data_IF_459055563329
#
_entry.id   IF_459055563329
#
_cell.length_a   1.000
_cell.length_b   1.000
_cell.length_c   1.000
_cell.angle_alpha   90.00
_cell.angle_beta   90.00
_cell.angle_gamma   90.00
#
_symmetry.space_group_name_H-M   'P 1'
#
loop_
_entity.id
_entity.type
_entity.pdbx_description
1 polymer ?
#
# COMPACT_ATOMS: atom_id res chain seq x y z
N UNK A 1 2.32 9.14 8.43
CA UNK A 1 2.73 8.79 9.88
C UNK A 1 2.47 7.30 10.31
N UNK A 2 2.43 6.58 9.46
CA UNK A 2 2.60 4.99 8.93
C UNK A 2 3.24 4.58 7.63
N UNK A 3 4.99 4.58 7.65
CA UNK A 3 5.33 4.39 6.99
C UNK A 3 5.46 2.80 6.38
N UNK A 4 4.92 1.78 6.51
CA UNK A 4 4.63 0.65 6.69
C UNK A 4 3.57 0.27 5.24
N UNK A 5 3.92 0.01 4.46
CA UNK A 5 3.16 -0.32 3.66
C UNK A 5 2.08 -2.13 3.52
N UNK A 6 2.64 -3.13 4.28
CA UNK A 6 2.00 -3.77 4.88
C UNK A 6 0.89 -4.04 5.83
N UNK A 7 1.74 -2.62 6.77
CA UNK A 7 0.91 -2.34 8.19
C UNK A 7 -0.35 -1.84 7.43
N UNK A 8 -0.11 -0.77 6.74
CA UNK A 8 -1.66 0.15 6.46
C UNK A 8 -2.50 -1.08 5.00
N UNK A 9 -1.99 -1.57 4.57
CA UNK A 9 -3.37 -2.13 3.77
C UNK A 9 -3.76 -3.38 5.18
N UNK A 10 -3.20 -4.14 5.71
CA UNK A 10 -4.05 -5.21 6.82
C UNK A 10 -4.63 -4.26 7.70
N UNK A 11 -4.61 -3.17 8.30
CA UNK A 11 -5.30 -2.02 8.87
C UNK A 11 -6.48 -1.47 7.89
N UNK A 12 -6.16 -1.00 6.70
CA UNK A 12 -7.52 -0.59 5.71
C UNK A 12 -8.08 -2.00 5.75
N UNK A 13 -7.81 -3.71 5.64
CA UNK A 13 -8.55 -4.42 5.23
C UNK A 13 -9.80 -4.97 6.74
N UNK A 14 -9.21 -4.73 7.70
CA UNK A 14 -9.58 -4.69 9.11
C UNK A 14 -10.94 -3.21 9.18
N UNK A 15 -10.32 -2.23 8.54
CA UNK A 15 -11.80 -1.07 8.49
C UNK A 15 -12.75 -1.43 7.50
N UNK A 16 -11.98 -2.05 6.57
CA UNK A 16 -13.03 -2.56 5.26
C UNK A 16 -14.25 -3.68 5.86
N UNK A 17 -13.90 -4.58 6.89
CA UNK A 17 -14.57 -5.78 7.31
C UNK A 17 -15.71 -5.15 8.52
N UNK A 18 -15.02 -3.97 9.07
CA UNK A 18 -16.24 -3.35 10.29
C UNK A 18 -17.20 -2.72 9.43
N UNK A 19 -16.66 -2.22 8.12
CA UNK A 19 -17.58 -1.43 7.16
C UNK A 19 -18.99 -2.13 6.76
N UNK A 20 -18.30 -3.29 6.16
CA UNK A 20 -19.04 -3.97 5.62
C UNK A 20 -19.91 -4.60 6.99
N UNK A 21 -20.02 -5.01 7.70
CA UNK A 21 -20.88 -5.32 8.90
C UNK A 21 -21.91 -4.21 9.69
N UNK A 22 -21.34 -3.50 9.19
CA UNK A 22 -21.72 -1.92 9.91
C UNK A 22 -22.98 -1.47 8.56
N UNK A 23 -22.62 -1.16 7.74
CA UNK A 23 -23.17 -0.08 6.97
C UNK A 23 -24.36 -0.44 6.11
N UNK A 24 -24.52 -1.89 6.36
CA UNK A 24 -26.02 -2.08 6.14
C UNK A 24 -26.77 -2.07 6.83
N UNK A 25 -26.90 -2.06 8.04
CA UNK A 25 -27.68 -1.93 9.08
C UNK A 25 -27.58 -0.12 9.96
N UNK A 26 -26.55 0.34 9.35
CA UNK A 26 -26.67 2.11 10.07
C UNK A 26 -27.28 2.89 8.77
N UNK A 27 -26.67 2.57 7.33
CA UNK A 27 -26.52 3.33 6.15
C UNK A 27 -24.96 3.86 5.93
N UNK A 28 -25.06 4.77 5.16
CA UNK A 28 -23.41 4.90 4.50
C UNK A 28 -23.16 5.82 4.98
N UNK A 29 -22.31 6.92 6.05
CA UNK A 29 -21.91 7.58 6.42
C UNK A 29 -21.55 9.19 5.55
N UNK A 30 -21.60 10.35 6.05
CA UNK A 30 -21.65 11.58 5.27
C UNK A 30 -19.93 11.25 4.31
N UNK A 31 -19.36 11.16 5.40
CA UNK A 31 -17.50 10.67 4.84
C UNK A 31 -17.10 9.72 5.40
N UNK A 32 -17.64 8.42 4.35
CA UNK A 32 -17.26 7.29 4.45
C UNK A 32 -15.81 6.71 4.20
N UNK A 33 -14.92 7.76 3.57
CA UNK A 33 -13.56 7.50 3.33
C UNK A 33 -12.64 8.19 4.33
N UNK A 34 -13.53 9.43 4.87
CA UNK A 34 -12.54 9.97 6.55
C UNK A 34 -12.68 8.60 7.83
N UNK A 35 -14.29 8.07 7.28
CA UNK A 35 -14.60 7.25 8.53
C UNK A 35 -13.43 6.05 7.96
N UNK A 36 -13.47 5.54 7.59
CA UNK A 36 -12.25 4.18 6.95
C UNK A 36 -10.98 4.76 7.39
N UNK A 37 -10.67 6.10 6.79
CA UNK A 37 -8.69 6.48 7.35
C UNK A 37 -9.30 6.67 8.69
N UNK A 38 -9.93 6.92 9.61
CA UNK A 38 -10.24 7.12 11.16
C UNK A 38 -10.02 5.19 11.82
N UNK A 39 -10.98 4.31 11.35
CA UNK A 39 -10.84 3.05 11.89
C UNK A 39 -9.51 2.71 11.52
N UNK A 40 -9.33 2.76 10.42
CA UNK A 40 -8.28 1.41 9.83
C UNK A 40 -6.57 2.51 10.67
N UNK A 41 -6.60 3.80 11.02
CA UNK A 41 -5.57 4.55 11.74
C UNK A 41 -5.66 3.98 13.42
N UNK A 42 -6.82 3.46 13.51
CA UNK A 42 -7.24 2.85 15.26
C UNK A 42 -6.47 1.45 15.12
N UNK A 43 -7.45 0.53 14.16
CA UNK A 43 -6.32 -0.76 13.64
C UNK A 43 -5.37 -0.44 13.80
N UNK A 44 -3.99 -0.02 13.17
CA UNK A 44 -2.77 0.00 13.32
C UNK A 44 -1.93 0.25 14.05
N UNK A 45 -2.44 0.97 14.97
CA UNK A 45 -2.63 1.67 16.32
C UNK A 45 -2.41 0.06 17.23
N UNK A 46 -3.70 -0.54 17.47
CA UNK A 46 -4.02 -1.97 17.53
C UNK A 46 -2.94 -2.93 17.72
N UNK A 47 -2.50 -2.90 16.44
CA UNK A 47 -1.85 -3.67 15.56
C UNK A 47 -0.65 -4.05 16.05
N UNK A 48 0.50 -2.49 16.08
CA UNK A 48 1.47 -2.04 16.70
C UNK A 48 1.75 -2.75 18.42
N UNK A 49 0.33 -2.37 18.66
CA UNK A 49 0.36 -2.56 20.33
C UNK A 49 0.04 -3.77 20.86
N UNK A 50 -0.01 -4.61 19.88
CA UNK A 50 -0.32 -6.06 20.07
C UNK A 50 0.98 -6.67 19.89
N UNK A 51 1.71 -6.19 19.04
CA UNK A 51 2.96 -6.56 18.46
C UNK A 51 4.01 -6.66 19.73
N UNK A 52 4.36 -5.57 20.19
CA UNK A 52 4.76 -4.46 21.07
C UNK A 52 4.95 -5.73 22.22
N UNK A 53 3.26 -5.75 22.60
CA UNK A 53 2.83 -6.57 23.99
C UNK A 53 3.27 -8.29 23.62
N UNK A 54 3.50 -8.54 22.64
CA UNK A 54 4.09 -10.15 22.23
C UNK A 54 5.28 -9.98 22.23
N UNK A 55 6.24 -9.43 21.96
CA UNK A 55 8.01 -8.82 21.79
C UNK A 55 8.16 -8.99 23.33
N UNK A 56 7.11 -7.99 24.46
CA UNK A 56 7.39 -8.03 25.75
C UNK A 56 7.56 -9.17 26.34
N UNK A 57 6.21 -10.15 26.26
CA UNK A 57 6.40 -11.53 26.42
C UNK A 57 7.38 -12.28 26.22
N UNK A 58 7.44 -12.63 25.21
CA UNK A 58 8.40 -13.35 24.32
C UNK A 58 9.93 -13.07 25.04
N UNK A 59 10.57 -11.84 25.17
CA UNK A 59 11.69 -11.29 25.61
C UNK A 59 11.53 -11.29 27.23
N UNK A 60 10.51 -11.68 27.90
CA UNK A 60 10.20 -11.62 29.05
C UNK A 60 10.65 -13.30 29.54
N UNK A 61 9.90 -14.16 28.69
CA UNK A 61 10.46 -15.23 28.33
C UNK A 61 11.70 -15.93 28.36
N UNK A 62 12.63 -15.15 27.71
CA UNK A 62 14.15 -15.07 27.66
C UNK A 62 15.31 -14.59 28.12
N UNK A 63 14.60 -14.18 29.31
CA UNK A 63 15.41 -13.69 30.06
C UNK A 63 16.93 -12.73 29.52
N UNK A 64 16.57 -11.84 28.62
CA UNK A 64 17.20 -10.77 28.17
C UNK A 64 16.71 -8.86 28.02
N UNK A 65 17.30 -8.27 29.02
CA UNK A 65 16.88 -7.12 28.91
C UNK A 65 17.09 -5.88 28.29
N UNK A 66 16.85 -5.44 27.64
CA UNK A 66 16.86 -3.85 26.62
C UNK A 66 16.33 -2.88 27.36
N UNK A 67 16.85 -1.89 27.28
CA UNK A 67 16.08 -0.36 28.26
C UNK A 67 14.74 -0.22 27.71
N UNK A 68 14.47 0.59 28.13
CA UNK A 68 12.46 0.62 27.47
C UNK A 68 13.12 1.73 26.08
N UNK A 69 12.40 1.59 25.24
CA UNK A 69 12.23 2.32 24.08
C UNK A 69 10.93 3.35 24.30
N UNK A 70 11.52 4.66 24.74
CA UNK A 70 10.91 5.51 25.16
C UNK A 70 9.00 6.08 24.38
N UNK A 71 7.88 5.68 25.45
CA UNK A 71 6.76 5.93 24.74
C UNK A 71 6.68 7.59 24.00
N UNK A 72 7.00 7.45 22.32
CA UNK A 72 6.54 8.43 21.79
C UNK A 72 4.56 8.73 22.38
N UNK A 73 4.73 10.00 22.75
CA UNK A 73 3.50 10.83 22.96
C UNK A 73 3.53 11.14 21.40
N UNK A 74 2.11 10.62 21.16
CA UNK A 74 1.90 11.22 19.95
C UNK A 74 1.08 12.17 19.81
N UNK A 75 1.07 13.68 19.90
CA UNK A 75 0.21 14.68 19.55
C UNK A 75 -0.67 14.78 18.77
N UNK A 76 -2.19 14.48 18.64
CA UNK A 76 -2.56 15.22 17.68
C UNK A 76 -2.24 16.02 16.44
N UNK A 77 -1.81 15.21 15.48
CA UNK A 77 -1.51 16.58 14.08
C UNK A 77 -2.79 16.54 13.30
N UNK A 78 -3.45 17.41 13.31
CA UNK A 78 -4.42 17.45 12.40
C UNK A 78 -4.42 18.40 11.26
N UNK A 79 -3.19 17.43 10.03
CA UNK A 79 -2.77 18.19 9.47
C UNK A 79 -1.82 17.63 8.18
N UNK A 80 -2.92 17.01 7.01
CA UNK A 80 -2.62 17.03 5.93
C UNK A 80 -3.56 16.92 4.90
N UNK A 81 -4.69 18.41 5.17
CA UNK A 81 -4.72 19.31 4.71
C UNK A 81 -4.20 20.22 4.02
N UNK A 82 -2.95 19.86 3.13
CA UNK A 82 -2.06 21.33 2.59
C UNK A 82 -0.87 20.78 2.38
N UNK A 83 -0.69 19.80 0.94
CA UNK A 83 0.43 19.73 0.10
C UNK A 83 0.25 19.20 -0.69
N UNK A 84 -0.97 20.41 -1.80
CA UNK A 84 -1.06 20.36 -3.21
C UNK A 84 -0.40 22.13 -3.38
N UNK A 85 0.61 21.87 -3.82
CA UNK A 85 1.38 23.25 -4.29
C UNK A 85 0.27 23.51 -5.86
N UNK A 86 -0.25 24.72 -6.15
CA UNK A 86 -1.17 25.10 -7.50
C UNK A 86 -0.71 24.65 -8.63
N UNK A 87 -0.66 23.61 -8.77
CA UNK A 87 -0.82 22.65 -9.93
C UNK A 87 -1.41 21.74 -10.19
N UNK A 88 -2.57 21.65 -11.07
CA UNK A 88 -3.95 20.82 -11.57
C UNK A 88 -3.41 19.33 -11.54
N UNK A 89 -2.84 18.35 -10.81
CA UNK A 89 -3.21 17.42 -10.41
C UNK A 89 -3.30 16.64 -9.60
N UNK A 90 -4.82 16.38 -9.26
CA UNK A 90 -5.84 15.76 -8.03
C UNK A 90 -5.89 14.48 -8.14
N UNK A 91 -4.62 13.75 -8.66
CA UNK A 91 -4.71 12.16 -8.75
C UNK A 91 -3.47 11.61 -7.96
N UNK A 92 -4.00 11.54 -6.32
CA UNK A 92 -3.29 11.01 -5.52
C UNK A 92 -2.61 9.56 -5.93
N UNK A 93 -3.21 8.77 -6.59
CA UNK A 93 -2.81 7.65 -7.30
C UNK A 93 -1.22 8.00 -8.08
N UNK A 94 -1.52 9.03 -8.80
CA UNK A 94 0.05 9.31 -9.30
C UNK A 94 1.41 8.95 -7.72
N UNK A 95 1.28 10.17 -6.95
CA UNK A 95 2.00 9.81 -6.27
C UNK A 95 1.96 8.95 -5.44
N UNK A 96 1.18 7.70 -5.22
CA UNK A 96 1.19 6.32 -4.48
C UNK A 96 2.18 5.45 -5.61
N UNK A 97 1.80 6.09 -6.67
CA UNK A 97 2.56 5.25 -7.82
C UNK A 97 4.31 5.17 -7.89
N UNK A 98 4.50 6.80 -7.85
CA UNK A 98 5.95 6.79 -7.32
C UNK A 98 6.41 6.12 -5.96
N UNK A 99 5.78 6.06 -4.62
CA UNK A 99 6.25 5.94 -4.04
C UNK A 99 6.26 4.16 -4.24
N UNK A 100 5.50 3.90 -4.51
CA UNK A 100 5.85 2.10 -4.78
C UNK A 100 6.97 1.44 -5.70
N UNK A 101 7.13 3.01 -6.86
CA UNK A 101 8.53 2.58 -7.70
C UNK A 101 9.89 2.81 -7.39
N UNK A 102 10.35 2.33 -6.29
CA UNK A 102 11.73 2.66 -5.71
C UNK A 102 12.95 1.72 -6.20
N UNK A 103 13.59 2.36 -6.15
CA UNK A 103 15.17 2.01 -7.01
C UNK A 103 15.60 1.09 -6.20
N UNK A 104 15.47 0.91 -5.04
CA UNK A 104 16.36 -0.48 -4.63
C UNK A 104 15.62 -2.00 -4.77
N UNK A 105 14.52 -1.68 -5.49
CA UNK A 105 13.87 -3.06 -5.39
C UNK A 105 14.20 -3.03 -6.99
N UNK A 106 14.08 -4.44 -7.70
CA UNK A 106 14.47 -4.82 -8.93
C UNK A 106 13.20 -4.28 -10.10
N UNK A 107 13.49 -3.90 -10.57
CA UNK A 107 12.51 -3.40 -11.85
C UNK A 107 11.05 -4.07 -12.24
N UNK A 108 11.17 -5.38 -12.28
CA UNK A 108 9.76 -6.21 -12.93
C UNK A 108 9.33 -6.78 -11.44
N UNK A 109 9.58 -6.34 -10.73
CA UNK A 109 9.17 -6.74 -8.71
C UNK A 109 8.66 -4.93 -8.42
N UNK A 110 9.23 -4.19 -8.64
CA UNK A 110 8.46 -2.74 -8.81
C UNK A 110 6.90 -2.82 -9.37
N UNK A 111 7.25 -2.85 -11.20
CA UNK A 111 5.91 -2.99 -11.68
C UNK A 111 4.80 -4.10 -11.08
N UNK A 112 4.94 -5.00 -11.27
CA UNK A 112 4.36 -6.29 -10.32
C UNK A 112 3.92 -5.70 -8.70
N UNK A 113 4.52 -5.09 -7.81
CA UNK A 113 4.09 -4.54 -6.53
C UNK A 113 3.04 -3.38 -6.98
N UNK A 114 3.41 -2.26 -7.89
CA UNK A 114 2.41 -1.13 -8.00
C UNK A 114 1.47 -1.52 -8.76
N UNK A 115 1.43 -2.48 -9.61
CA UNK A 115 -0.04 -3.31 -10.39
C UNK A 115 -0.78 -4.02 -9.44
N UNK A 116 0.01 -4.70 -8.45
CA UNK A 116 -1.32 -5.30 -7.60
C UNK A 116 -1.63 -4.09 -6.50
N UNK A 117 -1.50 -3.78 -6.11
CA UNK A 117 -1.50 -2.33 -4.94
C UNK A 117 -2.34 -1.42 -5.85
N UNK A 118 -2.26 -0.96 -7.24
CA UNK A 118 -3.07 0.11 -7.41
C UNK A 118 -3.82 0.32 -8.18
N UNK A 119 -4.07 -1.00 -9.30
CA UNK A 119 -5.14 -1.79 -10.33
C UNK A 119 -6.06 -2.68 -9.77
N UNK A 120 -7.02 -2.63 -10.57
CA UNK A 120 -7.66 -3.81 -10.42
C UNK A 120 -7.65 -5.26 -10.98
N UNK A 121 -6.63 -5.07 -11.25
CA UNK A 121 -5.61 -6.39 -11.83
C UNK A 121 -5.82 -7.46 -11.30
N UNK A 122 -6.21 -8.31 -11.27
CA UNK A 122 -6.06 -9.92 -10.53
C UNK A 122 -4.13 -10.30 -10.61
N UNK A 123 -3.95 -11.62 -9.72
CA UNK A 123 -2.60 -11.95 -9.93
C UNK A 123 -2.39 -12.72 -11.05
N UNK A 124 -3.50 -13.06 -11.57
CA UNK A 124 -3.51 -14.02 -12.57
C UNK A 124 -3.17 -13.08 -14.47
N UNK A 125 -3.77 -12.01 -13.96
CA UNK A 125 -4.05 -11.11 -15.27
C UNK A 125 -2.55 -10.38 -15.47
N UNK A 126 -2.48 -9.92 -13.97
CA UNK A 126 -0.80 -9.26 -14.38
C UNK A 126 0.61 -10.49 -14.48
N UNK A 127 0.13 -11.68 -14.21
CA UNK A 127 0.93 -12.71 -14.32
C UNK A 127 1.29 -12.89 -16.39
N UNK A 128 -0.08 -12.90 -16.54
CA UNK A 128 -0.11 -12.87 -18.36
C UNK A 128 0.41 -11.56 -18.81
N UNK A 129 0.60 -10.43 -18.49
CA UNK A 129 1.14 -9.25 -19.19
C UNK A 129 2.51 -9.54 -18.80
N UNK A 130 2.82 -10.33 -17.67
CA UNK A 130 4.66 -10.95 -16.91
C UNK A 130 4.89 -11.78 -18.28
N UNK A 131 4.15 -12.59 -19.09
CA UNK A 131 4.34 -14.05 -19.11
C UNK A 131 5.32 -15.34 -18.39
N UNK A 132 4.29 -14.98 -17.47
CA UNK A 132 4.95 -15.66 -15.97
C UNK A 132 3.45 -16.59 -15.41
N UNK A 133 4.20 -17.48 -14.62
CA UNK A 133 3.51 -18.01 -14.10
C UNK A 133 2.78 -17.48 -12.94
N UNK A 134 1.11 -17.47 -12.87
CA UNK A 134 0.74 -16.86 -11.34
C UNK A 134 1.40 -16.90 -9.90
N UNK A 135 2.25 -18.30 -9.46
CA UNK A 135 2.85 -18.69 -8.25
C UNK A 135 4.42 -17.78 -8.28
N UNK A 136 4.63 -17.35 -9.85
CA UNK A 136 6.06 -16.88 -9.79
C UNK A 136 5.74 -15.74 -9.05
N UNK A 137 5.24 -14.91 -9.58
CA UNK A 137 4.61 -13.60 -9.57
C UNK A 137 4.02 -13.43 -8.74
N UNK A 138 3.14 -14.14 -7.45
CA UNK A 138 2.77 -14.03 -6.20
C UNK A 138 4.41 -14.37 -5.24
N UNK A 139 5.21 -14.89 -5.70
CA UNK A 139 6.46 -15.41 -4.55
C UNK A 139 7.71 -13.51 -5.31
N UNK A 140 7.03 -13.00 -6.63
CA UNK A 140 7.89 -11.92 -6.76
C UNK A 140 7.43 -10.83 -6.12
N UNK A 141 6.31 -10.31 -5.56
CA UNK A 141 5.10 -9.53 -4.81
C UNK A 141 5.65 -10.29 -3.43
N UNK A 142 5.55 -10.65 -2.80
CA UNK A 142 6.43 -10.90 -1.41
C UNK A 142 7.47 -11.03 -1.04
N UNK A 143 8.33 -11.10 -1.83
CA UNK A 143 9.87 -10.76 -2.06
C UNK A 143 9.96 -9.25 -2.05
N UNK A 144 9.49 -8.59 -3.13
CA UNK A 144 10.02 -7.36 -2.92
C UNK A 144 9.02 -6.52 -1.73
N UNK A 145 7.66 -7.00 -0.93
CA UNK A 145 7.13 -6.59 0.23
C UNK A 145 8.02 -6.93 1.58
N UNK A 146 8.99 -7.90 1.51
CA UNK A 146 10.36 -7.86 2.56
C UNK A 146 11.34 -7.23 1.95
N UNK A 147 11.58 -6.98 1.33
CA UNK A 147 12.93 -6.15 0.83
C UNK A 147 12.45 -4.77 1.09
N UNK A 148 11.05 -4.32 1.20
CA UNK A 148 10.87 -3.10 1.36
C UNK A 148 10.63 -2.97 3.01
N UNK A 149 10.14 -3.70 3.86
CA UNK A 149 10.48 -3.97 5.22
C UNK A 149 11.75 -3.90 5.59
N UNK A 150 12.38 -4.81 5.27
CA UNK A 150 14.44 -5.10 5.45
C UNK A 150 14.96 -4.09 5.42
N UNK A 151 14.38 -3.28 3.98
CA UNK A 151 15.72 -1.85 4.15
C UNK A 151 14.68 -0.89 4.59
N UNK A 152 13.62 -0.96 5.58
CA UNK A 152 13.16 0.11 6.50
C UNK A 152 12.72 1.56 4.92
N UNK A 153 12.67 1.08 3.84
CA UNK A 153 12.02 1.90 3.15
C UNK A 153 10.93 2.26 3.47
N UNK A 154 10.46 4.16 3.53
CA UNK A 154 9.64 4.34 3.65
C UNK A 154 8.48 4.56 2.46
N UNK A 155 7.43 4.29 3.03
CA UNK A 155 6.20 4.64 2.00
C UNK A 155 6.21 5.87 1.98
N UNK A 156 6.13 6.71 1.34
CA UNK A 156 6.05 8.35 0.98
C UNK A 156 6.02 8.68 -0.40
N UNK A 157 5.34 9.78 -1.01
CA UNK A 157 5.72 10.50 -1.97
C UNK A 157 7.23 11.24 -1.95
N UNK A 158 7.68 10.21 -3.24
CA UNK A 158 9.39 10.98 -3.28
C UNK A 158 9.61 12.38 -3.63
N UNK A 159 10.78 13.03 -2.88
CA UNK A 159 11.06 14.13 -3.91
C UNK A 159 11.22 14.63 -5.10
N UNK A 160 10.93 15.54 -5.51
CA UNK A 160 11.32 15.77 -7.00
C UNK A 160 12.60 15.41 -8.03
N UNK A 161 13.77 15.72 -6.72
CA UNK A 161 14.97 15.15 -7.47
C UNK A 161 14.79 13.38 -7.56
N UNK A 162 14.19 12.79 -6.75
CA UNK A 162 14.03 11.24 -6.84
C UNK A 162 13.28 11.18 -7.98
N UNK A 163 12.73 11.54 -8.59
CA UNK A 163 11.82 10.88 -9.68
C UNK A 163 12.45 10.76 -11.41
N UNK A 164 13.28 11.12 -11.59
CA UNK A 164 14.31 10.34 -12.73
C UNK A 164 14.50 8.79 -12.44
N UNK A 165 15.10 8.52 -11.36
CA UNK A 165 15.64 6.79 -11.04
C UNK A 165 14.40 6.17 -10.82
N UNK A 166 12.63 6.62 -10.81
CA UNK A 166 11.64 6.25 -10.59
C UNK A 166 10.72 6.07 -12.07
N UNK A 167 11.17 7.39 -12.84
CA UNK A 167 9.81 7.57 -13.95
C UNK A 167 9.88 6.49 -15.11
N UNK A 168 11.11 5.74 -15.45
CA UNK A 168 11.08 4.68 -16.31
C UNK A 168 9.84 3.70 -16.27
N UNK A 169 9.98 3.18 -15.22
CA UNK A 169 8.90 2.26 -14.10
C UNK A 169 7.93 2.94 -14.14
N UNK A 170 7.84 4.07 -13.64
CA UNK A 170 6.27 4.65 -13.59
C UNK A 170 5.80 4.63 -14.78
N UNK A 171 5.99 5.27 -16.09
CA UNK A 171 5.74 4.99 -17.52
C UNK A 171 5.36 3.95 -17.58
N UNK A 172 6.23 2.51 -17.43
CA UNK A 172 5.73 0.63 -17.39
C UNK A 172 4.40 0.60 -17.01
N UNK A 173 4.40 0.85 -15.99
CA UNK A 173 3.49 0.71 -14.76
C UNK A 173 1.92 1.34 -15.47
N UNK A 174 2.23 2.53 -15.85
CA UNK A 174 0.86 3.64 -16.54
C UNK A 174 0.50 3.07 -17.83
N UNK A 175 1.31 2.49 -19.01
CA UNK A 175 1.80 1.54 -20.42
C UNK A 175 0.72 0.06 -20.14
N UNK A 176 1.36 -0.15 -18.68
CA UNK A 176 0.50 -1.52 -18.64
C UNK A 176 -0.90 -1.26 -17.78
N UNK A 177 -1.00 -0.40 -17.47
CA UNK A 177 -2.64 -0.66 -16.74
C UNK A 177 -3.54 0.29 -18.12
N UNK A 178 -2.82 1.04 -18.81
CA UNK A 178 -3.69 1.34 -20.15
C UNK A 178 -3.94 0.08 -20.76
N UNK A 179 -2.75 -0.68 -21.22
CA UNK A 179 -2.83 -1.95 -22.31
C UNK A 179 -3.47 -3.15 -22.07
N UNK A 180 -3.78 -3.56 -20.19
CA UNK A 180 -4.67 -3.93 -19.63
C UNK A 180 -6.21 -3.52 -20.10
N UNK A 181 -6.45 -2.58 -19.90
CA UNK A 181 -7.72 -2.09 -19.95
C UNK A 181 -8.27 -2.22 -21.27
N UNK A 182 -7.48 -2.53 -22.29
CA UNK A 182 -7.60 -2.49 -24.04
C UNK A 182 -7.65 -3.47 -24.41
N UNK A 183 -6.82 -4.52 -23.23
CA UNK A 183 -6.83 -5.97 -23.52
C UNK A 183 -7.26 -7.10 -22.49
N UNK A 184 -8.64 -7.18 -22.71
CA UNK A 184 -9.47 -7.90 -21.58
C UNK A 184 -8.72 -9.18 -21.51
N UNK A 185 -7.69 -9.99 -20.51
CA UNK A 185 -7.17 -10.81 -20.34
C UNK A 185 -7.83 -12.05 -20.33
N UNK A 186 -9.25 -11.65 -19.82
CA UNK A 186 -10.11 -12.51 -19.05
C UNK A 186 -11.68 -12.24 -19.06
N UNK A 187 -12.49 -12.48 -19.74
CA UNK A 187 -14.54 -12.30 -19.82
C UNK A 187 -14.56 -12.17 -21.38
N UNK A 188 -15.90 -11.66 -21.68
CA UNK A 188 -16.63 -11.56 -22.86
C UNK A 188 -16.28 -10.28 -23.22
N UNK A 189 -16.16 -8.80 -22.15
CA UNK A 189 -15.74 -7.72 -22.56
C UNK A 189 -14.33 -7.73 -23.20
N UNK A 190 -14.19 -7.09 -24.32
CA UNK A 190 -13.09 -6.20 -24.80
C UNK A 190 -12.05 -4.86 -24.15
N UNK A 191 -12.91 -4.42 -22.58
CA UNK A 191 -12.55 -3.51 -22.20
C UNK A 191 -13.11 -3.63 -20.60
N UNK A 192 -11.57 -3.43 -19.72
CA UNK A 192 -12.26 -3.08 -18.39
C UNK A 192 -11.75 -1.40 -18.13
N UNK A 193 -13.09 -1.28 -17.91
CA UNK A 193 -13.29 -0.02 -17.87
C UNK A 193 -13.22 1.14 -16.13
N UNK A 194 -12.78 0.07 -15.70
CA UNK A 194 -12.59 0.17 -14.05
C UNK A 194 -11.47 0.41 -13.34
N UNK A 195 -10.13 0.64 -14.47
CA UNK A 195 -8.84 0.87 -14.41
C UNK A 195 -8.33 1.64 -13.98
#
# INVERSE_FOLDING_TARGET
EFRDLELAEDALQEALIVAAAKWPRSGLPDNAAGWLYVVARRKAIDLLRRAARENKRAIASSGASIPAAQEASIVPATGMMGMYGAGEVPDERLGLIFACCHPAINEPARVALTLQALSALSTADIAAAFLTKETTLAQRIVRAKRKIKAAGIPFAVPDLQQWPERIHTVLSVIYLIFNAGYTAHSGEALLKTDL
#
